data_IF_672783502363
#
_entry.id   IF_672783502363
#
_cell.length_a   1.000
_cell.length_b   1.000
_cell.length_c   1.000
_cell.angle_alpha   90.00
_cell.angle_beta   90.00
_cell.angle_gamma   90.00
#
_symmetry.space_group_name_H-M   'P 1'
#
loop_
_entity.id
_entity.type
_entity.pdbx_description
1 polymer ?
#
# COMPACT_ATOMS: atom_id res chain seq x y z
N UNK A 1 -77.44 -25.56 24.17
CA UNK A 1 -76.08 -25.23 24.99
C UNK A 1 -74.99 -25.13 23.65
N UNK A 2 -74.66 -24.18 22.83
CA UNK A 2 -73.57 -24.22 21.77
C UNK A 2 -72.48 -23.75 22.50
N UNK A 3 -71.31 -24.08 22.66
CA UNK A 3 -70.06 -23.36 23.38
C UNK A 3 -69.34 -22.98 21.76
N UNK A 4 -69.18 -21.72 22.15
CA UNK A 4 -68.55 -20.79 21.11
C UNK A 4 -67.40 -20.90 20.82
N UNK A 5 -65.78 -21.30 20.71
CA UNK A 5 -64.79 -21.31 20.89
C UNK A 5 -64.24 -20.46 19.86
N UNK A 6 -63.64 -19.70 21.45
CA UNK A 6 -62.56 -18.02 20.41
C UNK A 6 -61.52 -18.35 20.40
N UNK A 7 -60.98 -18.44 18.75
CA UNK A 7 -59.21 -18.98 18.65
C UNK A 7 -58.59 -17.71 18.48
N UNK A 8 -58.11 -17.23 19.85
CA UNK A 8 -57.21 -16.07 19.62
C UNK A 8 -55.91 -16.44 18.51
N UNK A 9 -56.03 -15.67 17.77
CA UNK A 9 -54.45 -16.02 16.90
C UNK A 9 -53.82 -14.52 17.44
N UNK A 10 -52.83 -14.95 17.90
CA UNK A 10 -51.85 -14.06 18.02
C UNK A 10 -50.80 -13.91 17.19
N UNK A 11 -50.91 -12.93 16.43
CA UNK A 11 -49.91 -12.57 14.99
C UNK A 11 -48.19 -11.85 15.76
N UNK A 12 -47.50 -12.89 16.17
CA UNK A 12 -46.45 -11.93 16.44
C UNK A 12 -45.33 -11.22 15.07
N UNK A 13 -45.59 -10.02 15.48
CA UNK A 13 -44.63 -8.94 14.27
C UNK A 13 -43.69 -9.24 14.76
N UNK A 14 -42.84 -10.06 13.72
CA UNK A 14 -41.07 -9.67 13.93
C UNK A 14 -41.03 -9.17 13.22
N UNK A 15 -40.52 -7.94 14.27
CA UNK A 15 -39.83 -6.61 13.18
C UNK A 15 -38.09 -6.60 13.18
N UNK A 16 -37.90 -7.05 12.32
CA UNK A 16 -36.28 -6.94 11.40
C UNK A 16 -36.14 -5.90 10.88
N UNK A 17 -35.41 -5.29 12.56
CA UNK A 17 -34.30 -4.30 12.59
C UNK A 17 -33.50 -4.34 11.52
N UNK A 18 -33.45 -3.99 10.09
CA UNK A 18 -32.25 -4.19 9.74
C UNK A 18 -31.71 -2.85 9.91
N UNK A 19 -30.64 -2.95 11.20
CA UNK A 19 -29.57 -2.14 11.17
C UNK A 19 -28.45 -2.33 9.81
N UNK A 20 -28.58 -0.99 8.96
CA UNK A 20 -27.11 -1.04 8.23
C UNK A 20 -26.09 -0.54 9.13
N UNK A 21 -25.40 -1.10 9.03
CA UNK A 21 -24.32 -1.17 9.30
C UNK A 21 -23.50 -0.38 8.42
N UNK A 22 -23.22 1.17 8.52
CA UNK A 22 -22.64 2.28 7.66
C UNK A 22 -20.88 1.21 8.01
N UNK A 23 -20.68 0.85 7.36
CA UNK A 23 -19.45 0.42 6.91
C UNK A 23 -18.45 1.83 6.58
N UNK A 24 -18.14 2.85 7.34
CA UNK A 24 -17.36 3.88 6.99
C UNK A 24 -16.01 3.73 6.11
N UNK A 25 -15.56 3.68 5.48
CA UNK A 25 -14.65 3.13 4.23
C UNK A 25 -13.40 4.16 4.76
N UNK A 26 -12.62 3.91 4.89
CA UNK A 26 -11.28 4.68 5.34
C UNK A 26 -11.09 5.75 4.03
N UNK A 27 -10.79 7.02 5.27
CA UNK A 27 -10.15 8.52 4.63
C UNK A 27 -9.41 8.03 3.75
N UNK A 28 -9.21 8.59 2.17
CA UNK A 28 -8.00 9.16 1.74
C UNK A 28 -6.75 9.63 2.24
N UNK A 29 -5.32 8.96 2.72
CA UNK A 29 -4.49 9.62 3.24
C UNK A 29 -3.43 8.60 3.11
N UNK A 30 -2.11 9.30 4.00
CA UNK A 30 -0.75 9.55 4.23
C UNK A 30 -0.51 8.30 5.74
N UNK A 31 -1.35 8.01 6.49
CA UNK A 31 -1.22 7.33 7.89
C UNK A 31 -1.94 5.98 7.63
N UNK A 32 -1.44 5.01 9.04
CA UNK A 32 -2.31 4.04 9.12
C UNK A 32 -3.57 4.36 9.47
N UNK A 33 -4.48 3.19 8.89
CA UNK A 33 -5.64 3.39 8.79
C UNK A 33 -6.20 4.45 7.62
N UNK A 34 -5.73 4.50 7.22
CA UNK A 34 -6.40 5.46 5.61
C UNK A 34 -5.73 4.88 4.53
N UNK A 35 -6.32 5.25 3.53
CA UNK A 35 -6.45 4.58 1.91
C UNK A 35 -5.21 4.89 1.40
N UNK A 36 -4.14 4.83 1.13
CA UNK A 36 -3.39 4.83 0.39
C UNK A 36 -3.72 6.09 -1.19
N UNK A 37 -2.87 7.18 -1.35
CA UNK A 37 -3.79 7.85 -2.59
C UNK A 37 -3.40 7.03 -3.76
N UNK A 38 -3.97 6.67 -5.15
CA UNK A 38 -3.26 6.37 -6.24
C UNK A 38 -2.49 7.17 -6.26
N UNK A 39 -1.08 6.50 -7.40
CA UNK A 39 -0.65 7.50 -7.97
C UNK A 39 -0.19 6.73 -9.48
N UNK A 40 0.11 6.98 -9.99
CA UNK A 40 0.61 7.22 -11.57
C UNK A 40 2.08 6.44 -11.21
N UNK A 41 2.83 5.26 -11.49
CA UNK A 41 3.86 5.21 -11.47
C UNK A 41 4.42 4.69 -12.89
N UNK A 42 5.30 5.19 -13.42
CA UNK A 42 6.23 4.39 -15.03
C UNK A 42 7.31 3.96 -14.27
N UNK A 43 7.89 3.09 -15.04
CA UNK A 43 9.09 2.02 -15.07
C UNK A 43 10.11 2.35 -15.64
N UNK A 44 11.32 2.00 -15.69
CA UNK A 44 12.43 2.39 -15.97
C UNK A 44 12.35 2.33 -18.07
N UNK A 45 11.34 1.10 -18.25
CA UNK A 45 10.86 1.12 -19.93
C UNK A 45 10.46 2.08 -20.61
N UNK A 46 9.45 2.66 -19.25
CA UNK A 46 8.70 3.97 -20.16
C UNK A 46 6.86 3.46 -19.86
N UNK A 47 6.48 2.16 -19.47
CA UNK A 47 5.13 1.53 -19.10
C UNK A 47 4.81 2.46 -17.74
N UNK A 48 3.56 2.53 -17.65
CA UNK A 48 3.04 3.19 -16.67
C UNK A 48 2.30 2.30 -15.83
N UNK A 49 1.47 2.16 -14.77
CA UNK A 49 0.42 1.54 -14.15
C UNK A 49 0.00 2.30 -12.92
N UNK A 50 -1.49 1.93 -12.49
CA UNK A 50 -1.52 2.84 -10.56
C UNK A 50 -0.86 2.10 -9.89
N UNK A 51 -0.61 2.58 -8.16
CA UNK A 51 -0.60 1.64 -7.31
C UNK A 51 -1.92 1.20 -6.96
N UNK A 52 -2.98 1.59 -7.22
CA UNK A 52 -4.29 0.67 -6.87
C UNK A 52 -4.81 -0.46 -8.13
N UNK A 53 -3.32 -0.61 -8.79
CA UNK A 53 -3.85 -1.99 -9.59
C UNK A 53 -3.37 -2.89 -8.93
N UNK A 54 -3.06 -2.48 -7.69
CA UNK A 54 -2.51 -3.76 -6.83
C UNK A 54 -2.72 -4.64 -5.75
N UNK A 55 -4.05 -3.91 -6.00
CA UNK A 55 -4.95 -4.15 -4.72
C UNK A 55 -5.50 -5.80 -5.07
N UNK A 56 -6.15 -6.88 -3.86
CA UNK A 56 -6.17 -7.81 -3.96
C UNK A 56 -5.07 -8.32 -3.30
N UNK A 57 -4.16 -7.25 -3.21
CA UNK A 57 -2.41 -8.20 -2.53
C UNK A 57 -2.30 -7.46 -1.51
N UNK A 58 -1.54 -7.72 -0.56
CA UNK A 58 -0.47 -6.65 0.47
C UNK A 58 0.71 -5.99 -0.45
N UNK A 59 1.00 -5.00 -0.42
CA UNK A 59 2.09 -4.14 -0.67
C UNK A 59 2.89 -3.73 0.30
N UNK A 60 4.35 -3.61 -0.16
CA UNK A 60 5.06 -3.02 0.27
C UNK A 60 5.86 -1.71 -0.61
N UNK A 61 5.47 -0.87 -0.27
CA UNK A 61 5.77 0.83 -0.95
C UNK A 61 6.89 1.00 -0.58
N UNK A 62 8.02 1.31 -0.96
CA UNK A 62 8.86 2.11 -1.22
C UNK A 62 9.68 3.09 -2.00
N UNK A 63 9.66 4.57 -1.31
CA UNK A 63 10.41 5.69 -1.76
C UNK A 63 11.41 6.09 -1.14
N UNK A 64 12.44 5.80 -2.39
CA UNK A 64 13.96 6.16 -2.19
C UNK A 64 14.22 7.20 -2.96
N UNK A 65 15.92 7.59 -2.80
CA UNK A 65 16.61 8.56 -3.92
C UNK A 65 18.08 7.85 -3.31
N UNK A 66 18.86 7.94 -4.74
CA UNK A 66 20.08 7.09 -5.16
C UNK A 66 21.27 8.12 -4.26
N UNK A 67 21.28 9.31 -3.90
CA UNK A 67 21.80 10.18 -3.04
C UNK A 67 21.44 10.29 -1.65
N UNK A 68 20.32 9.23 -1.09
CA UNK A 68 19.89 9.27 -0.23
C UNK A 68 20.36 7.83 0.84
N UNK A 69 21.05 8.32 1.43
CA UNK A 69 22.02 6.36 1.91
C UNK A 69 20.53 5.76 2.53
N UNK A 70 20.04 6.19 3.95
CA UNK A 70 19.14 5.46 4.25
C UNK A 70 18.33 5.28 3.27
N UNK A 71 17.29 5.80 2.85
CA UNK A 71 16.23 5.16 1.97
C UNK A 71 16.55 4.17 1.41
N UNK A 72 18.25 3.93 0.25
CA UNK A 72 18.38 3.04 -0.24
C UNK A 72 19.11 1.79 0.14
N UNK A 73 19.32 2.43 1.82
CA UNK A 73 19.58 0.56 2.48
C UNK A 73 18.59 0.32 2.76
N UNK A 74 17.13 1.20 3.06
CA UNK A 74 16.14 0.44 3.64
C UNK A 74 15.49 -0.39 2.52
N UNK A 75 15.72 0.07 1.04
CA UNK A 75 15.07 -0.23 0.32
C UNK A 75 15.39 -1.81 -0.60
N UNK A 76 16.74 -1.69 -0.22
CA UNK A 76 17.66 -3.18 -0.66
C UNK A 76 17.27 -4.05 0.30
N UNK A 77 17.28 -3.74 2.38
CA UNK A 77 16.78 -4.68 2.82
C UNK A 77 15.52 -5.32 2.66
N UNK A 78 14.52 -4.12 2.63
CA UNK A 78 12.98 -4.78 2.44
C UNK A 78 12.83 -5.42 0.97
N UNK A 79 13.51 -5.14 0.20
CA UNK A 79 13.69 -6.25 -1.18
C UNK A 79 14.20 -7.43 -0.80
N UNK A 80 15.39 -7.78 0.05
CA UNK A 80 16.01 -8.97 -0.01
C UNK A 80 15.03 -9.50 0.94
N UNK A 81 14.54 -8.89 2.01
CA UNK A 81 13.56 -9.77 2.92
C UNK A 81 12.54 -10.15 1.95
N UNK A 82 12.11 -9.75 1.23
CA UNK A 82 10.61 -10.11 0.59
C UNK A 82 11.49 -11.23 -0.23
N UNK A 83 12.37 -11.13 -1.20
CA UNK A 83 12.80 -12.28 -2.14
C UNK A 83 13.13 -13.42 -1.37
N UNK A 84 13.36 -13.51 -0.36
CA UNK A 84 14.10 -14.29 0.64
C UNK A 84 13.10 -15.17 1.41
N UNK A 85 11.66 -15.04 1.20
CA UNK A 85 10.49 -15.22 1.98
C UNK A 85 9.38 -15.86 0.61
N UNK A 86 8.56 -16.67 0.88
CA UNK A 86 7.46 -17.33 0.29
C UNK A 86 5.95 -16.51 0.74
N UNK A 87 6.57 -15.14 0.25
CA UNK A 87 5.22 -14.32 0.88
C UNK A 87 4.67 -13.47 -0.82
N UNK A 88 2.90 -13.73 0.22
CA UNK A 88 2.29 -13.21 -1.46
C UNK A 88 2.22 -11.99 -1.34
N UNK A 89 3.25 -10.54 -0.93
CA UNK A 89 3.39 -9.65 -0.70
C UNK A 89 4.17 -8.73 -1.84
N UNK A 90 3.65 -8.17 -2.54
CA UNK A 90 4.21 -7.31 -4.06
C UNK A 90 5.30 -6.11 -3.12
N UNK A 91 6.34 -6.02 -3.89
CA UNK A 91 7.03 -4.78 -3.62
C UNK A 91 7.20 -3.66 -5.07
N UNK A 92 6.66 -3.01 -4.32
CA UNK A 92 6.61 -1.69 -5.19
C UNK A 92 7.81 -0.41 -4.63
N UNK A 93 8.90 -0.23 -6.05
CA UNK A 93 9.76 0.47 -5.57
C UNK A 93 9.43 1.40 -6.21
N UNK A 94 9.32 2.53 -5.45
CA UNK A 94 9.93 4.05 -6.26
C UNK A 94 10.95 4.89 -6.22
N UNK A 95 12.46 5.31 -6.95
CA UNK A 95 13.39 5.84 -6.95
C UNK A 95 12.86 7.40 -7.07
N UNK A 96 12.99 8.49 -6.98
CA UNK A 96 13.28 9.81 -6.98
C UNK A 96 14.70 10.25 -7.13
N UNK A 97 14.97 10.34 -8.90
CA UNK A 97 16.07 11.07 -9.52
C UNK A 97 15.58 11.61 -10.53
N UNK A 98 16.86 12.53 -10.96
CA UNK A 98 16.72 13.28 -12.36
C UNK A 98 17.52 12.60 -13.23
N UNK A 99 18.19 11.52 -12.62
CA UNK A 99 19.30 10.90 -13.74
C UNK A 99 19.50 9.34 -13.87
N UNK A 100 18.55 9.29 -14.84
CA UNK A 100 18.48 7.82 -14.99
C UNK A 100 19.60 6.92 -15.55
N UNK A 101 20.65 6.93 -15.82
CA UNK A 101 22.19 6.58 -15.99
C UNK A 101 22.93 6.35 -14.21
N UNK A 102 22.41 7.28 -13.27
CA UNK A 102 23.09 7.11 -12.32
C UNK A 102 21.62 5.87 -11.40
N UNK A 103 20.59 6.10 -11.67
CA UNK A 103 19.23 4.86 -11.32
C UNK A 103 19.88 3.53 -11.51
N UNK A 104 20.25 3.32 -12.83
CA UNK A 104 20.54 1.81 -13.24
C UNK A 104 21.79 1.56 -12.76
N UNK A 105 23.05 2.39 -12.98
CA UNK A 105 24.05 1.79 -11.93
C UNK A 105 24.25 1.70 -10.76
N UNK A 106 23.19 1.81 -9.45
CA UNK A 106 22.90 2.25 -8.38
C UNK A 106 22.02 0.94 -8.09
N UNK A 107 21.02 0.54 -9.01
CA UNK A 107 20.47 -0.78 -9.02
C UNK A 107 21.61 -2.04 -9.36
N UNK A 108 22.27 -2.05 -10.37
CA UNK A 108 23.47 -3.16 -10.59
C UNK A 108 24.60 -3.09 -9.09
N UNK A 109 25.00 -2.02 -8.83
CA UNK A 109 25.53 -1.99 -7.59
C UNK A 109 25.11 -2.64 -6.51
N UNK A 110 23.77 -2.44 -6.06
CA UNK A 110 22.94 -3.48 -5.01
C UNK A 110 22.64 -4.11 -5.34
N UNK A 111 22.18 -4.63 -6.63
CA UNK A 111 22.21 -6.11 -7.09
C UNK A 111 20.36 -5.74 -7.45
N UNK A 112 19.95 -5.25 -7.53
CA UNK A 112 18.68 -4.61 -8.00
C UNK A 112 17.85 -5.07 -9.97
N UNK A 113 18.75 -5.00 -10.27
CA UNK A 113 18.59 -5.14 -11.83
C UNK A 113 17.04 -6.04 -12.28
N UNK A 114 17.05 -6.89 -11.24
CA UNK A 114 15.37 -7.99 -11.43
C UNK A 114 14.62 -7.79 -10.82
N UNK A 115 14.44 -6.28 -10.24
CA UNK A 115 13.62 -5.94 -9.45
C UNK A 115 12.38 -4.99 -10.41
N UNK A 116 10.95 -5.16 -10.48
CA UNK A 116 10.08 -3.63 -10.71
C UNK A 116 10.53 -2.69 -10.44
N UNK A 117 11.42 -2.01 -10.89
CA UNK A 117 11.49 -0.69 -10.51
C UNK A 117 10.66 0.60 -10.77
N UNK A 118 9.98 1.36 -10.48
CA UNK A 118 9.64 2.67 -11.01
C UNK A 118 10.63 3.96 -10.50
N UNK A 119 10.52 5.05 -11.66
CA UNK A 119 11.05 5.65 -11.71
C UNK A 119 9.91 7.26 -12.17
N UNK A 120 10.89 8.11 -10.70
CA UNK A 120 10.12 9.48 -11.01
C UNK A 120 11.09 10.49 -11.65
N UNK A 121 11.34 10.97 -12.69
CA UNK A 121 12.12 11.79 -13.70
C UNK A 121 12.04 12.78 -13.03
N UNK A 122 10.84 13.49 -12.57
CA UNK A 122 11.02 14.78 -11.98
C UNK A 122 11.85 14.94 -10.12
N UNK A 123 12.18 13.72 -10.04
CA UNK A 123 12.58 14.08 -8.52
C UNK A 123 12.03 14.82 -7.45
N UNK A 124 12.53 15.74 -6.75
CA UNK A 124 11.94 16.54 -5.73
C UNK A 124 10.94 17.32 -6.20
N UNK A 125 10.71 17.92 -7.75
CA UNK A 125 9.79 18.71 -8.49
C UNK A 125 8.58 17.61 -8.45
N UNK A 126 8.23 16.41 -7.96
CA UNK A 126 7.17 15.67 -8.59
C UNK A 126 6.07 15.92 -7.40
N UNK A 127 5.12 15.87 -8.13
CA UNK A 127 4.13 16.43 -7.04
C UNK A 127 3.60 14.69 -5.85
N UNK A 128 4.24 13.44 -6.15
CA UNK A 128 4.26 12.36 -5.65
C UNK A 128 5.17 12.64 -4.52
N UNK A 129 6.18 13.08 -4.48
CA UNK A 129 7.89 13.95 -3.64
C UNK A 129 6.76 15.02 -2.95
N UNK A 130 6.44 15.68 -3.16
CA UNK A 130 5.46 16.84 -2.48
C UNK A 130 4.13 16.29 -1.21
N UNK A 131 3.03 15.62 -2.17
CA UNK A 131 1.85 14.82 -1.56
C UNK A 131 2.58 14.22 -0.23
N UNK A 132 3.46 12.99 -0.77
CA UNK A 132 4.06 12.03 0.61
C UNK A 132 5.24 13.04 1.04
N UNK A 133 5.70 14.07 1.22
CA UNK A 133 5.85 14.53 2.08
C UNK A 133 7.53 14.28 2.31
N UNK A 134 8.26 13.57 1.05
CA UNK A 134 9.70 13.21 1.70
C UNK A 134 10.59 13.94 1.34
N UNK A 135 10.35 15.47 1.04
CA UNK A 135 11.26 16.73 1.56
C UNK A 135 11.76 16.01 3.10
N UNK A 136 11.00 15.89 3.85
CA UNK A 136 10.92 15.56 5.36
C UNK A 136 11.89 14.46 5.75
N UNK A 137 11.04 13.49 4.85
CA UNK A 137 11.73 12.10 4.76
C UNK A 137 11.28 11.03 4.01
N UNK A 138 11.99 10.10 3.18
CA UNK A 138 12.07 9.36 2.57
C UNK A 138 11.18 7.98 3.60
N UNK A 139 10.00 7.61 3.18
CA UNK A 139 9.16 6.57 3.20
C UNK A 139 9.07 5.90 3.04
N UNK A 140 8.64 4.15 3.65
CA UNK A 140 7.90 3.14 2.91
C UNK A 140 6.59 3.03 3.97
N UNK A 141 5.73 1.88 3.12
CA UNK A 141 4.72 1.60 3.23
C UNK A 141 4.16 0.27 3.26
N UNK A 142 3.51 -0.31 4.31
CA UNK A 142 2.56 -1.63 4.22
C UNK A 142 1.41 -1.46 3.80
N UNK A 143 0.90 -1.53 2.50
CA UNK A 143 -0.84 -1.47 2.35
C UNK A 143 -1.18 -2.87 2.51
N UNK A 144 -2.45 -3.19 3.08
CA UNK A 144 -3.36 -4.41 2.83
C UNK A 144 -4.14 -4.74 1.82
N UNK A 145 -4.88 -5.30 0.86
CA UNK A 145 -5.37 -5.61 -0.28
C UNK A 145 -6.29 -4.49 -0.65
N UNK A 146 -7.12 -3.68 0.35
CA UNK A 146 -7.83 -3.12 -0.34
C UNK A 146 -7.01 -1.30 -0.06
N UNK A 147 -5.51 -1.89 -0.11
CA UNK A 147 -4.86 -0.30 -0.60
C UNK A 147 -5.09 0.51 1.08
N UNK A 148 -5.42 -0.02 1.53
CA UNK A 148 -5.51 0.99 3.48
C UNK A 148 -3.82 0.78 3.65
N UNK A 149 -3.32 1.74 4.81
CA UNK A 149 -2.21 2.13 5.40
C UNK A 149 -2.14 1.10 6.60
N UNK A 150 -1.35 -0.09 6.72
CA UNK A 150 -1.29 -0.82 8.13
C UNK A 150 -0.08 -0.59 8.69
N UNK A 151 1.09 -0.01 7.93
CA UNK A 151 2.15 0.52 8.83
C UNK A 151 3.09 1.30 7.75
N UNK A 152 3.95 2.38 8.38
CA UNK A 152 4.72 3.28 7.60
C UNK A 152 6.15 3.05 8.31
N UNK A 153 7.17 3.19 7.58
CA UNK A 153 8.37 3.41 8.42
C UNK A 153 9.41 2.19 8.96
N UNK A 154 9.00 1.06 8.17
CA UNK A 154 8.17 -0.49 8.62
C UNK A 154 9.94 -0.65 7.95
N UNK A 155 10.28 -1.91 8.93
CA UNK A 155 12.03 -2.41 8.99
C UNK A 155 11.69 -4.01 8.45
N UNK A 156 12.77 -4.77 8.50
CA UNK A 156 12.57 -6.45 7.88
C UNK A 156 11.94 -6.95 9.33
N UNK A 157 12.23 -6.64 10.19
CA UNK A 157 12.08 -7.31 11.54
C UNK A 157 10.22 -6.47 11.84
N UNK A 158 9.97 -5.28 11.77
CA UNK A 158 8.39 -5.12 11.65
C UNK A 158 8.16 -5.98 10.22
N UNK A 159 8.21 -6.24 9.38
CA UNK A 159 7.42 -7.54 8.03
C UNK A 159 7.22 -8.46 9.22
N UNK A 160 8.40 -8.97 9.68
CA UNK A 160 7.94 -10.41 10.73
C UNK A 160 7.48 -10.46 11.28
N UNK A 161 6.63 -9.52 11.85
CA UNK A 161 6.31 -9.37 13.06
C UNK A 161 4.31 -9.07 12.81
N UNK A 162 4.40 -9.02 10.98
CA UNK A 162 2.90 -7.92 11.27
C UNK A 162 2.86 -9.46 9.84
N UNK A 163 3.31 -10.15 9.25
CA UNK A 163 3.27 -10.88 7.78
C UNK A 163 3.73 -12.19 8.25
#
# INVERSE_FOLDING_TARGET
>A
MKYLSFCLVSVISFVLSSGSVKTDLPSSGYHPGETIPDIALTDLEGNWRNLHDYKGKKVVVSFWATYHAQSRANNVQLYNYLQNRDSDVEFVSVVFDENRNVVEKTLMLDRLENMSQFYEISGTGSEIYKNFKLNERFRNYLIDENGVIIAMNITPEDLKTIL
#
